data_IF_450286565138
#
_entry.id   IF_450286565138
#
_cell.length_a   1.000
_cell.length_b   1.000
_cell.length_c   1.000
_cell.angle_alpha   90.00
_cell.angle_beta   90.00
_cell.angle_gamma   90.00
#
_symmetry.space_group_name_H-M   'P 1'
#
loop_
_entity.id
_entity.type
_entity.pdbx_description
1 polymer ?
#
# COMPACT_ATOMS: atom_id res chain seq x y z
N UNK A 1 12.88 -21.15 2.71
CA UNK A 1 11.63 -21.35 1.79
C UNK A 1 10.71 -20.16 2.25
N UNK A 2 10.14 -20.10 3.18
CA UNK A 2 9.14 -19.07 3.98
C UNK A 2 9.59 -18.20 3.98
N UNK A 3 10.41 -17.52 4.04
CA UNK A 3 11.46 -16.08 4.41
C UNK A 3 11.25 -15.10 2.59
N UNK A 4 12.03 -16.53 1.93
CA UNK A 4 12.03 -16.13 0.23
C UNK A 4 11.22 -15.51 -0.45
N UNK A 5 9.83 -16.91 -0.17
CA UNK A 5 8.24 -15.91 -0.81
C UNK A 5 7.50 -15.45 0.13
N UNK A 6 7.97 -14.56 1.36
CA UNK A 6 7.84 -13.57 2.16
C UNK A 6 8.17 -11.91 0.73
N UNK A 7 9.67 -12.31 1.09
CA UNK A 7 9.82 -11.43 0.30
C UNK A 7 9.50 -11.16 -1.19
N UNK A 8 9.53 -12.28 -1.88
CA UNK A 8 8.68 -12.06 -3.21
C UNK A 8 6.96 -11.77 -3.56
N UNK A 9 6.63 -11.85 -2.03
CA UNK A 9 5.21 -11.63 -2.17
C UNK A 9 5.35 -9.89 -1.77
N UNK A 10 5.93 -9.71 -0.58
CA UNK A 10 6.01 -8.07 -0.67
C UNK A 10 6.23 -7.08 -1.57
N UNK A 11 6.80 -7.65 -2.74
CA UNK A 11 7.71 -7.24 -3.73
C UNK A 11 6.53 -7.18 -5.15
N UNK A 12 5.71 -8.11 -4.97
CA UNK A 12 4.63 -8.88 -5.75
C UNK A 12 3.54 -7.72 -5.29
N UNK A 13 2.98 -6.99 -4.05
CA UNK A 13 2.08 -6.30 -3.33
C UNK A 13 2.35 -5.10 -3.90
N UNK A 14 3.45 -4.95 -3.19
CA UNK A 14 3.83 -2.84 -3.93
C UNK A 14 4.01 -2.96 -5.31
N UNK A 15 4.28 -4.03 -6.02
CA UNK A 15 4.01 -3.38 -7.79
C UNK A 15 2.74 -3.61 -8.24
N UNK A 16 1.90 -4.29 -7.72
CA UNK A 16 0.34 -4.34 -7.56
C UNK A 16 -0.25 -2.88 -7.55
N UNK A 17 -0.09 -2.28 -6.21
CA UNK A 17 -0.89 -1.30 -5.86
C UNK A 17 -0.14 0.14 -6.51
N UNK A 18 1.36 0.06 -7.12
CA UNK A 18 1.72 1.09 -7.92
C UNK A 18 0.03 1.05 -9.29
N UNK A 19 0.19 -0.49 -9.90
CA UNK A 19 -0.32 -0.39 -11.35
C UNK A 19 -2.30 -0.07 -10.77
N UNK A 20 -2.17 -0.19 -10.03
CA UNK A 20 -3.71 0.16 -9.07
C UNK A 20 -3.85 1.49 -9.10
N UNK A 21 -3.03 2.34 -8.85
CA UNK A 21 -3.18 3.40 -9.05
C UNK A 21 -3.57 4.17 -10.12
N UNK A 22 -2.91 3.86 -11.36
CA UNK A 22 -3.01 4.56 -12.63
C UNK A 22 -4.35 3.56 -13.65
N UNK A 23 -4.83 2.66 -13.21
CA UNK A 23 -6.24 1.99 -13.39
C UNK A 23 -7.33 2.80 -12.55
N UNK A 24 -7.14 3.17 -11.44
CA UNK A 24 -8.52 3.98 -10.56
C UNK A 24 -8.10 5.55 -11.59
N UNK A 25 -7.20 6.42 -11.97
CA UNK A 25 -6.82 7.64 -12.52
C UNK A 25 -7.48 7.36 -14.32
N UNK A 26 -7.61 6.44 -14.82
CA UNK A 26 -7.92 5.80 -16.30
C UNK A 26 -9.75 5.47 -16.24
N UNK A 27 -9.83 4.32 -15.26
CA UNK A 27 -11.03 4.42 -14.98
C UNK A 27 -12.24 5.72 -14.56
N UNK A 28 -11.39 6.55 -13.71
CA UNK A 28 -12.64 7.42 -12.92
C UNK A 28 -12.10 9.12 -14.50
N UNK A 29 -11.17 8.76 -15.19
CA UNK A 29 -10.97 9.86 -16.77
C UNK A 29 -12.13 9.16 -17.60
N UNK A 30 -12.56 7.83 -17.65
CA UNK A 30 -13.32 7.47 -19.14
C UNK A 30 -14.65 7.95 -18.63
N UNK A 31 -15.23 7.52 -17.48
CA UNK A 31 -16.06 7.92 -16.85
C UNK A 31 -16.73 9.50 -16.86
N UNK A 32 -15.58 10.51 -17.15
CA UNK A 32 -15.92 11.85 -16.89
C UNK A 32 -15.25 12.35 -18.64
N UNK A 33 -14.88 11.16 -19.19
CA UNK A 33 -15.21 11.91 -21.21
C UNK A 33 -13.83 12.33 -20.75
N UNK A 34 -12.56 12.19 -20.21
CA UNK A 34 -11.53 12.99 -20.68
C UNK A 34 -10.07 11.55 -20.35
N UNK A 35 -9.35 11.91 -21.28
CA UNK A 35 -8.40 11.28 -21.14
C UNK A 35 -7.15 11.33 -20.08
N UNK A 36 -6.91 10.07 -19.25
CA UNK A 36 -6.61 9.72 -17.97
C UNK A 36 -4.81 10.36 -18.22
N UNK A 37 -3.94 9.76 -17.41
CA UNK A 37 -2.91 10.23 -17.78
C UNK A 37 -1.73 9.46 -19.25
N UNK A 38 -1.22 9.94 -20.06
CA UNK A 38 -0.73 9.76 -21.43
C UNK A 38 0.20 10.23 -21.71
N UNK A 39 1.05 10.93 -20.95
CA UNK A 39 2.09 11.85 -21.65
C UNK A 39 3.71 11.22 -20.37
N UNK A 40 3.19 10.84 -19.47
CA UNK A 40 4.33 10.47 -18.86
C UNK A 40 5.46 9.16 -19.36
N UNK A 41 4.94 8.31 -20.80
CA UNK A 41 5.13 7.48 -21.34
C UNK A 41 4.39 6.83 -22.90
N UNK A 42 4.83 6.01 -22.99
CA UNK A 42 3.54 5.08 -24.16
C UNK A 42 2.22 4.63 -22.56
N UNK A 43 1.40 5.43 -23.34
CA UNK A 43 -0.30 5.39 -22.54
C UNK A 43 -0.02 5.76 -20.44
N UNK A 44 1.55 6.31 -20.57
CA UNK A 44 1.67 6.79 -18.88
C UNK A 44 1.95 5.54 -17.99
N UNK A 45 2.18 4.18 -18.75
CA UNK A 45 2.64 3.04 -17.62
C UNK A 45 3.30 3.39 -16.32
N UNK A 46 4.59 4.51 -16.96
CA UNK A 46 5.75 4.91 -15.80
C UNK A 46 5.03 6.05 -14.70
N UNK A 47 4.34 6.23 -14.61
CA UNK A 47 3.48 7.54 -13.82
C UNK A 47 3.53 7.06 -12.24
N UNK A 48 3.45 5.82 -12.12
CA UNK A 48 4.22 5.67 -10.60
C UNK A 48 5.85 5.71 -10.11
N UNK A 49 6.42 5.75 -11.35
CA UNK A 49 7.79 5.83 -10.96
C UNK A 49 7.90 7.08 -10.73
N UNK A 50 6.99 8.47 -11.70
CA UNK A 50 7.43 9.07 -11.75
C UNK A 50 7.02 10.11 -10.68
N UNK A 51 5.57 9.74 -10.29
CA UNK A 51 4.64 10.02 -8.75
C UNK A 51 6.26 10.19 -7.50
N UNK A 52 6.79 8.65 -7.65
CA UNK A 52 7.69 8.22 -6.81
C UNK A 52 8.82 8.82 -6.19
N UNK A 53 9.21 9.60 -7.59
CA UNK A 53 10.88 10.41 -7.74
C UNK A 53 9.94 11.73 -7.38
N UNK A 54 9.27 12.18 -7.33
CA UNK A 54 8.79 13.25 -7.23
C UNK A 54 8.69 13.68 -5.85
N UNK A 55 8.23 12.75 -4.88
CA UNK A 55 8.21 12.37 -3.57
C UNK A 55 9.22 12.02 -2.81
N UNK A 56 10.11 11.85 -3.73
CA UNK A 56 11.68 11.72 -2.92
C UNK A 56 12.61 13.05 -2.98
N UNK A 57 11.91 13.41 -3.83
CA UNK A 57 12.36 15.10 -4.02
C UNK A 57 12.06 16.11 -2.93
N UNK A 58 11.14 15.61 -2.51
CA UNK A 58 10.38 16.89 -1.97
C UNK A 58 10.98 17.50 -0.43
N UNK A 59 11.13 18.37 -0.42
CA UNK A 59 11.20 19.00 1.24
C UNK A 59 10.16 18.33 2.24
N UNK A 60 10.75 17.41 3.35
CA UNK A 60 9.90 17.23 4.34
C UNK A 60 9.42 18.64 5.41
N UNK A 61 8.24 18.88 5.34
CA UNK A 61 8.12 19.92 5.93
C UNK A 61 7.08 19.54 7.17
N UNK A 62 8.06 19.64 8.67
CA UNK A 62 7.49 19.50 9.97
C UNK A 62 6.11 20.61 9.68
N UNK A 63 5.40 19.94 10.82
CA UNK A 63 4.02 20.40 10.77
C UNK A 63 4.66 21.10 12.54
N UNK A 64 4.29 22.12 12.93
CA UNK A 64 4.99 22.91 14.06
C UNK A 64 4.20 23.23 15.53
N UNK A 65 3.14 22.45 15.20
CA UNK A 65 1.92 21.95 15.86
C UNK A 65 1.47 20.66 16.49
N UNK A 66 2.58 19.58 15.91
CA UNK A 66 2.31 18.20 15.59
C UNK A 66 3.38 17.70 16.70
N UNK A 67 3.60 16.15 17.30
CA UNK A 67 4.41 15.68 17.43
C UNK A 67 4.95 14.81 16.59
N UNK A 68 6.20 15.25 16.04
CA UNK A 68 7.25 14.72 15.39
C UNK A 68 7.46 13.62 14.79
N UNK A 69 7.34 12.60 16.26
CA UNK A 69 7.93 11.22 16.43
C UNK A 69 6.58 10.09 15.73
N UNK A 70 5.42 10.70 16.18
CA UNK A 70 3.95 10.41 16.25
C UNK A 70 3.64 10.37 14.53
N UNK A 71 4.01 11.77 13.96
CA UNK A 71 3.62 12.01 12.56
C UNK A 71 4.62 10.80 11.63
N UNK A 72 5.84 10.51 11.83
CA UNK A 72 6.89 10.04 11.15
C UNK A 72 6.41 8.48 11.43
N UNK A 73 6.19 8.30 12.61
CA UNK A 73 5.70 6.93 13.15
C UNK A 73 4.44 5.95 12.48
N UNK A 74 3.45 6.72 12.42
CA UNK A 74 2.25 6.48 12.43
C UNK A 74 1.69 5.77 11.05
N UNK A 75 2.59 6.97 9.82
CA UNK A 75 2.43 5.74 8.46
C UNK A 75 3.04 4.86 8.16
N UNK A 76 4.38 5.05 8.86
CA UNK A 76 5.21 3.45 8.72
C UNK A 76 4.44 2.27 9.53
N UNK A 77 3.49 2.68 10.94
CA UNK A 77 2.79 1.61 11.03
C UNK A 77 1.78 1.04 10.39
N UNK A 78 0.90 2.13 9.87
CA UNK A 78 -0.17 1.78 8.36
C UNK A 78 0.31 0.61 7.62
N UNK A 79 1.58 1.35 7.11
CA UNK A 79 1.85 0.26 6.36
C UNK A 79 2.33 -0.98 6.05
N UNK A 80 3.01 -1.23 7.83
CA UNK A 80 3.38 -2.32 7.93
C UNK A 80 2.48 -3.51 8.57
N UNK A 81 1.48 -3.25 8.94
CA UNK A 81 0.14 -3.97 9.28
C UNK A 81 -0.43 -4.09 8.18
N UNK A 82 -0.73 -3.36 7.09
CA UNK A 82 -1.24 -3.78 5.88
C UNK A 82 -0.48 -4.59 5.21
N UNK A 83 0.72 -4.62 5.31
CA UNK A 83 1.08 -5.69 4.64
C UNK A 83 1.20 -7.23 5.29
N UNK A 84 1.44 -7.42 6.97
CA UNK A 84 1.12 -8.45 7.48
C UNK A 84 -0.14 -9.31 7.52
N UNK A 85 -1.45 -8.76 6.63
CA UNK A 85 -3.03 -9.11 6.23
C UNK A 85 -2.66 -9.57 5.40
N UNK A 86 -1.65 -9.78 4.10
CA UNK A 86 -1.07 -10.97 3.01
C UNK A 86 -1.38 -12.21 2.65
N UNK A 87 0.11 -12.46 3.92
CA UNK A 87 0.06 -14.02 4.20
C UNK A 87 -0.89 -14.73 5.00
N UNK A 88 -1.74 -14.25 5.67
CA UNK A 88 -2.58 -14.69 6.42
C UNK A 88 -4.00 -14.60 5.18
N UNK A 89 -3.93 -14.05 4.20
CA UNK A 89 -4.78 -14.49 3.86
C UNK A 89 -5.44 -16.25 3.30
N UNK A 90 -6.11 -16.65 2.78
CA UNK A 90 -6.73 -18.16 2.86
C UNK A 90 -6.44 -18.28 1.51
N UNK A 91 -5.29 -18.52 0.92
CA UNK A 91 -4.94 -18.91 -0.77
C UNK A 91 -5.37 -20.46 -0.94
N UNK A 92 -5.90 -21.03 -2.05
CA UNK A 92 -6.32 -21.98 -2.31
C UNK A 92 -5.19 -23.13 -2.56
N UNK A 93 -4.46 -23.04 -2.99
CA UNK A 93 -3.42 -23.98 -3.46
C UNK A 93 -2.09 -23.56 -3.02
N UNK A 94 -2.03 -22.54 -2.20
CA UNK A 94 -0.68 -22.18 -1.74
C UNK A 94 -0.54 -21.24 -0.40
N UNK A 95 -1.15 -21.75 0.54
CA UNK A 95 -0.92 -20.48 1.46
C UNK A 95 0.58 -20.30 2.14
N UNK A 96 0.75 -19.33 2.23
CA UNK A 96 1.88 -18.67 3.01
C UNK A 96 2.85 -18.78 4.81
N UNK A 97 1.23 -18.80 5.15
CA UNK A 97 0.72 -19.54 6.42
C UNK A 97 -0.09 -19.94 6.77
N UNK A 98 0.06 -21.64 7.06
CA UNK A 98 -1.17 -22.51 7.44
C UNK A 98 -1.52 -22.53 9.01
N UNK A 99 -2.73 -21.40 9.08
CA UNK A 99 -2.64 -21.28 10.92
C UNK A 99 -4.14 -21.65 11.02
N UNK A 100 -4.78 -22.99 11.69
CA UNK A 100 -6.02 -23.16 12.09
C UNK A 100 -7.05 -22.26 12.33
N UNK A 101 -6.78 -21.19 12.54
CA UNK A 101 -7.25 -19.96 13.07
C UNK A 101 -7.28 -18.27 11.94
N UNK A 102 -6.70 -18.83 10.92
CA UNK A 102 -6.49 -17.50 9.82
C UNK A 102 -7.51 -16.72 9.82
N UNK A 103 -8.88 -16.88 9.42
CA UNK A 103 -9.81 -16.08 9.65
C UNK A 103 -10.07 -15.34 10.99
N UNK A 104 -9.82 -15.95 12.23
CA UNK A 104 -9.84 -14.90 13.33
C UNK A 104 -8.88 -13.96 13.55
N UNK A 105 -7.48 -14.92 13.16
CA UNK A 105 -6.21 -13.73 12.82
C UNK A 105 -6.10 -12.45 11.86
N UNK A 106 -6.92 -12.66 10.58
CA UNK A 106 -7.18 -11.67 9.81
C UNK A 106 -8.38 -10.52 10.75
N UNK A 107 -9.17 -11.00 10.94
CA UNK A 107 -10.34 -10.25 12.35
C UNK A 107 -9.92 -9.39 13.24
N UNK A 108 -8.79 -10.29 13.65
CA UNK A 108 -8.11 -9.19 15.16
C UNK A 108 -6.92 -8.13 14.49
N UNK A 109 -5.95 -8.67 13.39
CA UNK A 109 -5.45 -7.91 12.71
C UNK A 109 -5.85 -6.63 12.15
N UNK A 110 -7.25 -6.58 10.80
CA UNK A 110 -8.11 -5.33 10.59
C UNK A 110 -8.82 -5.00 12.07
N UNK A 111 -8.67 -5.66 12.68
CA UNK A 111 -9.10 -4.45 13.99
C UNK A 111 -8.29 -3.37 14.55
N UNK A 112 -7.06 -3.83 14.42
CA UNK A 112 -5.93 -2.92 14.98
C UNK A 112 -5.25 -1.83 14.12
N UNK A 113 -5.83 -1.80 13.01
CA UNK A 113 -5.69 -0.65 11.98
C UNK A 113 -6.05 0.49 12.59
N UNK A 114 -7.58 0.43 12.87
CA UNK A 114 -8.26 1.42 13.50
C UNK A 114 -7.72 3.02 14.29
N UNK A 115 -6.98 1.87 15.16
CA UNK A 115 -6.22 2.88 16.57
C UNK A 115 -4.70 3.09 15.81
N UNK A 116 -4.08 2.88 14.63
CA UNK A 116 -3.39 3.78 13.54
C UNK A 116 -3.74 4.56 12.87
N UNK A 117 -4.93 4.34 12.69
CA UNK A 117 -5.61 5.31 11.97
C UNK A 117 -5.92 6.70 12.77
N UNK A 118 -6.26 6.45 14.17
CA UNK A 118 -6.37 7.07 14.98
C UNK A 118 -5.31 8.01 15.47
N UNK A 119 -4.73 7.43 15.19
CA UNK A 119 -3.17 7.63 15.92
C UNK A 119 -2.02 9.33 14.83
N UNK A 120 -2.91 9.09 13.07
CA UNK A 120 -2.39 9.83 12.71
C UNK A 120 -3.55 11.10 12.46
N UNK A 121 -4.87 11.07 12.68
CA UNK A 121 -5.55 12.16 12.92
C UNK A 121 -5.15 13.31 13.76
#
# INVERSE_FOLDING_TARGET
>A
IILVSMLILTICILMAVAFFTILERKFLSYTQIRKGPNKVSLIGILQPVADAIKLLTKSQQKMESSNSKITFLSPMMALVISLVVFPILPMSHFPLLDISFNTILFMVISSTMVYILLSIG
#
